data_IF_444580180303
#
_entry.id   IF_444580180303
#
_cell.length_a   1.000
_cell.length_b   1.000
_cell.length_c   1.000
_cell.angle_alpha   90.00
_cell.angle_beta   90.00
_cell.angle_gamma   90.00
#
_symmetry.space_group_name_H-M   'P 1'
#
loop_
_entity.id
_entity.type
_entity.pdbx_description
1 polymer ?
#
# COMPACT_ATOMS: atom_id res chain seq x y z
N UNK A 1 -5.51 -48.05 -33.03
CA UNK A 1 -5.81 -47.06 -32.56
C UNK A 1 -5.09 -46.68 -31.54
N UNK A 2 -3.78 -45.46 -31.28
CA UNK A 2 -3.87 -44.84 -30.20
C UNK A 2 -3.78 -43.27 -30.26
N UNK A 3 -4.58 -42.77 -29.13
CA UNK A 3 -4.27 -41.50 -28.78
C UNK A 3 -3.45 -40.85 -28.24
N UNK A 4 -2.48 -39.61 -28.49
CA UNK A 4 -1.60 -39.24 -27.99
C UNK A 4 -2.63 -37.94 -27.37
N UNK A 5 -2.52 -37.63 -26.13
CA UNK A 5 -2.98 -36.94 -24.90
C UNK A 5 -1.92 -36.08 -25.08
N UNK A 6 -2.08 -34.65 -25.47
CA UNK A 6 -1.50 -33.86 -25.22
C UNK A 6 -1.73 -32.96 -24.16
N UNK A 7 -0.48 -33.17 -23.42
CA UNK A 7 -0.47 -32.75 -21.87
C UNK A 7 -0.50 -31.22 -22.22
N UNK A 8 -1.39 -30.01 -22.22
CA UNK A 8 -1.37 -28.49 -21.83
C UNK A 8 -0.62 -28.49 -20.62
N UNK A 9 0.72 -27.67 -19.97
CA UNK A 9 1.02 -27.16 -19.35
C UNK A 9 0.20 -25.94 -18.89
N UNK A 10 -0.31 -25.53 -17.47
CA UNK A 10 -0.69 -24.36 -17.83
C UNK A 10 0.49 -23.36 -17.03
N UNK A 11 0.53 -22.21 -18.27
CA UNK A 11 1.66 -21.58 -18.39
C UNK A 11 0.82 -20.44 -17.44
N UNK A 12 0.92 -20.50 -16.02
CA UNK A 12 1.56 -19.46 -15.10
C UNK A 12 1.90 -18.16 -15.33
N UNK A 13 1.75 -17.38 -16.37
CA UNK A 13 2.43 -16.33 -16.32
C UNK A 13 2.49 -15.70 -15.03
N UNK A 14 3.88 -15.78 -14.33
CA UNK A 14 3.86 -14.64 -13.17
C UNK A 14 4.05 -13.69 -13.97
N UNK A 15 3.45 -12.74 -13.72
CA UNK A 15 3.44 -10.99 -13.87
C UNK A 15 4.34 -10.46 -12.85
N UNK A 16 5.75 -9.97 -12.87
CA UNK A 16 6.88 -9.94 -12.01
C UNK A 16 6.50 -8.44 -12.11
N UNK A 17 5.42 -8.08 -11.86
CA UNK A 17 5.08 -6.41 -11.71
C UNK A 17 6.44 -6.11 -10.62
N UNK A 18 7.21 -4.89 -11.12
CA UNK A 18 8.43 -4.78 -9.86
C UNK A 18 8.12 -3.71 -8.85
N UNK A 19 7.09 -4.70 -7.90
CA UNK A 19 6.71 -3.72 -6.99
C UNK A 19 7.25 -3.12 -5.89
N UNK A 20 8.82 -3.77 -5.65
CA UNK A 20 9.71 -3.09 -5.10
C UNK A 20 10.49 -1.76 -5.19
N UNK A 21 10.10 -1.53 -7.07
CA UNK A 21 10.35 0.12 -7.05
C UNK A 21 9.31 0.86 -6.47
N UNK A 22 8.11 0.44 -5.82
CA UNK A 22 7.58 1.28 -5.04
C UNK A 22 7.82 1.83 -3.74
N UNK A 23 8.83 0.88 -3.53
CA UNK A 23 9.09 0.96 -1.76
C UNK A 23 10.02 2.12 -1.80
N UNK A 24 9.42 3.39 -1.16
CA UNK A 24 10.05 4.16 -0.56
C UNK A 24 10.78 4.47 0.51
N UNK A 25 10.76 3.44 1.06
CA UNK A 25 11.76 3.31 2.64
C UNK A 25 13.22 3.68 2.14
N UNK A 26 13.77 2.43 1.21
CA UNK A 26 15.28 2.87 0.75
C UNK A 26 15.83 4.50 0.32
N UNK A 27 14.79 4.98 0.16
CA UNK A 27 15.23 6.39 -0.61
C UNK A 27 15.42 7.35 0.63
N UNK A 28 13.91 7.40 1.32
CA UNK A 28 14.08 8.13 2.71
C UNK A 28 15.02 7.95 3.70
N UNK A 29 15.53 6.70 3.76
CA UNK A 29 16.58 6.20 4.64
C UNK A 29 17.99 7.16 4.11
N UNK A 30 18.42 7.32 2.44
CA UNK A 30 19.13 7.90 2.16
C UNK A 30 19.08 9.35 2.27
N UNK A 31 17.90 9.84 2.30
CA UNK A 31 17.78 11.36 2.22
C UNK A 31 18.24 11.75 3.56
N UNK A 32 17.51 11.23 4.28
CA UNK A 32 17.96 11.30 6.16
C UNK A 32 19.21 11.21 6.32
N UNK A 33 19.72 9.97 5.99
CA UNK A 33 21.48 9.70 6.19
C UNK A 33 22.31 11.23 5.45
N UNK A 34 21.80 11.66 4.57
CA UNK A 34 22.51 12.35 4.01
C UNK A 34 22.45 13.81 4.14
N UNK A 35 21.37 13.91 5.58
CA UNK A 35 20.71 15.13 5.93
C UNK A 35 21.05 15.45 7.47
N UNK A 36 20.89 14.39 8.15
CA UNK A 36 20.92 14.24 9.63
C UNK A 36 22.21 13.56 9.72
N UNK A 37 22.81 12.48 8.90
CA UNK A 37 24.48 11.61 9.20
C UNK A 37 24.32 10.41 9.76
N UNK A 38 24.46 9.60 10.15
CA UNK A 38 24.11 8.11 11.01
C UNK A 38 23.96 8.05 11.96
N UNK A 39 24.39 9.01 12.96
CA UNK A 39 24.64 9.05 14.52
C UNK A 39 22.79 8.65 14.41
N UNK A 40 22.17 7.84 15.41
CA UNK A 40 20.82 8.01 15.49
C UNK A 40 20.04 7.83 14.44
N UNK A 41 20.47 7.67 13.26
CA UNK A 41 19.64 7.83 12.20
C UNK A 41 18.17 6.46 12.20
N UNK A 42 18.61 5.35 13.16
CA UNK A 42 17.38 4.57 12.90
C UNK A 42 15.87 5.34 13.68
N UNK A 43 16.36 5.80 14.97
CA UNK A 43 15.25 5.91 15.57
C UNK A 43 14.76 7.68 14.86
N UNK A 44 15.66 8.43 13.93
CA UNK A 44 14.53 9.36 13.79
C UNK A 44 13.96 9.15 12.82
N UNK A 45 14.45 7.89 11.77
CA UNK A 45 13.91 7.23 10.58
C UNK A 45 12.19 6.86 10.97
N UNK A 46 12.48 6.25 12.35
CA UNK A 46 11.04 5.55 13.02
C UNK A 46 9.91 6.88 13.13
N UNK A 47 10.74 8.17 14.00
CA UNK A 47 9.46 9.11 14.48
C UNK A 47 9.33 9.91 12.87
N UNK A 48 10.08 9.75 11.66
CA UNK A 48 9.53 10.39 10.89
C UNK A 48 8.44 9.43 9.72
N UNK A 49 8.48 8.66 9.63
CA UNK A 49 7.40 7.27 9.11
C UNK A 49 6.39 7.26 10.51
N UNK A 50 6.39 7.63 11.54
CA UNK A 50 5.76 7.55 12.48
C UNK A 50 4.72 8.65 12.52
N UNK A 51 5.17 9.90 11.82
CA UNK A 51 4.26 10.98 12.29
C UNK A 51 3.88 11.56 10.74
N UNK A 52 4.27 11.28 9.65
CA UNK A 52 4.05 11.00 8.37
C UNK A 52 3.24 9.80 8.19
N UNK A 53 3.01 8.87 8.79
CA UNK A 53 2.30 7.42 8.32
C UNK A 53 1.19 7.21 7.35
N UNK A 54 0.39 7.92 7.16
CA UNK A 54 -0.75 7.94 6.56
C UNK A 54 -0.14 8.21 5.12
N UNK A 55 0.58 9.69 5.03
CA UNK A 55 1.53 10.06 3.64
C UNK A 55 1.90 9.38 3.07
N UNK A 56 3.09 8.21 3.89
CA UNK A 56 3.88 7.21 3.48
C UNK A 56 3.53 5.91 2.61
N UNK A 57 2.48 5.66 3.37
CA UNK A 57 1.18 4.64 2.81
C UNK A 57 0.48 5.20 1.45
N UNK A 58 0.21 6.26 1.48
CA UNK A 58 -0.95 6.67 0.79
C UNK A 58 0.27 6.84 -0.74
N UNK A 59 1.43 7.34 -0.87
CA UNK A 59 2.52 7.74 -1.48
C UNK A 59 3.19 6.85 -1.82
N UNK A 60 3.43 5.45 -1.06
CA UNK A 60 3.40 4.28 -1.63
C UNK A 60 2.90 3.34 -2.50
N UNK A 61 1.30 3.42 -2.66
CA UNK A 61 0.50 3.21 -2.88
C UNK A 61 0.98 2.02 -4.60
N UNK A 62 0.40 0.92 -5.31
CA UNK A 62 0.53 0.45 -6.33
C UNK A 62 -0.87 0.13 -6.85
N UNK A 63 -1.81 0.12 -6.28
CA UNK A 63 -3.31 -0.10 -6.54
C UNK A 63 -4.36 0.73 -5.75
N UNK A 64 -4.99 1.07 -6.20
CA UNK A 64 -6.10 1.69 -4.79
C UNK A 64 -7.55 1.41 -5.42
N UNK A 65 -8.81 1.34 -5.02
CA UNK A 65 -10.30 1.14 -4.90
C UNK A 65 -10.95 1.92 -3.49
N UNK A 66 -11.95 2.55 -4.91
CA UNK A 66 -12.57 3.86 -3.98
C UNK A 66 -13.53 3.04 -3.57
N UNK A 67 -14.31 2.89 -2.47
CA UNK A 67 -15.02 2.21 -1.59
C UNK A 67 -16.73 2.87 -1.29
N UNK A 68 -17.05 3.99 -1.62
CA UNK A 68 -17.83 4.87 -1.46
C UNK A 68 -17.60 6.39 -0.23
N UNK A 69 -18.62 7.02 -0.43
CA UNK A 69 -18.67 8.08 0.82
C UNK A 69 -18.56 7.76 2.08
N UNK A 70 -17.51 8.35 2.76
CA UNK A 70 -17.57 8.38 4.05
C UNK A 70 -18.69 9.39 5.15
N UNK A 71 -20.05 8.85 5.62
CA UNK A 71 -20.74 9.95 6.03
C UNK A 71 -20.22 9.99 7.73
N UNK A 72 -19.77 11.22 7.70
CA UNK A 72 -19.67 11.62 9.30
C UNK A 72 -20.91 11.50 10.08
N UNK A 73 -20.86 11.49 11.35
CA UNK A 73 -22.34 11.39 12.23
C UNK A 73 -22.47 12.62 12.68
N UNK A 74 -21.14 13.54 13.15
CA UNK A 74 -21.12 15.01 13.10
C UNK A 74 -21.52 15.72 11.25
N UNK A 75 -21.99 16.52 11.20
CA UNK A 75 -23.22 17.77 10.31
C UNK A 75 -21.27 18.20 10.03
N UNK A 76 -20.30 18.03 10.03
CA UNK A 76 -19.29 19.19 9.63
C UNK A 76 -19.27 18.69 7.76
N UNK A 77 -19.14 20.02 7.39
CA UNK A 77 -19.17 19.67 5.66
C UNK A 77 -18.67 19.36 4.91
N UNK A 78 -17.49 18.59 5.15
CA UNK A 78 -15.97 17.71 5.09
C UNK A 78 -16.88 16.28 4.57
N UNK A 79 -17.05 16.07 3.22
CA UNK A 79 -17.15 15.08 2.68
C UNK A 79 -15.71 14.25 1.97
N UNK A 80 -15.60 13.12 2.75
CA UNK A 80 -14.51 11.90 3.11
C UNK A 80 -14.91 10.91 1.87
N UNK A 81 -13.79 10.16 1.19
CA UNK A 81 -13.97 9.12 0.79
C UNK A 81 -13.29 7.91 1.35
N UNK A 82 -13.97 6.70 1.36
CA UNK A 82 -13.17 5.49 1.95
C UNK A 82 -12.20 5.36 0.67
N UNK A 83 -11.11 4.59 0.56
CA UNK A 83 -10.08 4.40 -0.52
C UNK A 83 -9.35 2.93 -0.25
N UNK A 84 -9.53 1.97 -0.46
CA UNK A 84 -8.78 0.91 -0.05
C UNK A 84 -7.30 1.37 -1.22
N UNK A 85 -6.27 0.79 -0.12
CA UNK A 85 -4.76 1.00 -1.16
C UNK A 85 -4.41 -0.54 -0.87
N UNK A 86 -3.79 -1.02 -2.10
CA UNK A 86 -2.16 -1.69 -1.47
C UNK A 86 -1.18 -1.11 -1.89
N UNK A 87 0.05 -1.28 -1.54
CA UNK A 87 1.11 -0.78 -1.55
C UNK A 87 2.42 -1.74 -1.13
N UNK A 88 3.14 -1.39 -1.11
CA UNK A 88 4.60 -1.94 -0.59
C UNK A 88 5.51 -0.86 -0.14
N UNK A 89 6.04 -1.11 1.23
CA UNK A 89 6.45 -0.11 2.12
C UNK A 89 7.95 -1.58 3.08
N UNK A 90 9.23 -0.84 3.01
CA UNK A 90 10.00 -1.88 3.73
C UNK A 90 9.89 -3.33 3.59
N UNK A 91 10.07 -3.60 2.02
CA UNK A 91 10.25 -4.68 1.27
C UNK A 91 8.69 -5.59 1.97
N UNK A 92 7.61 -5.07 2.32
CA UNK A 92 6.38 -6.08 2.50
C UNK A 92 5.67 -5.20 1.98
N UNK A 93 4.41 -5.98 1.35
CA UNK A 93 2.97 -5.69 1.25
C UNK A 93 2.27 -5.17 1.94
N UNK A 94 1.31 -4.02 1.62
CA UNK A 94 0.50 -3.61 2.63
C UNK A 94 -1.29 -3.62 1.91
N UNK A 95 -1.78 -3.48 2.66
CA UNK A 95 -3.59 -3.10 2.46
C UNK A 95 -3.77 -2.28 3.59
N UNK A 96 -4.56 -1.08 3.42
CA UNK A 96 -4.94 -0.22 4.60
C UNK A 96 -6.03 0.75 3.96
N UNK A 97 -7.22 1.03 4.77
CA UNK A 97 -8.17 1.74 4.20
C UNK A 97 -8.14 3.38 4.26
N UNK A 98 -7.95 4.22 3.36
CA UNK A 98 -7.52 6.08 4.02
C UNK A 98 -8.95 6.48 3.66
N UNK A 99 -9.04 7.49 4.87
CA UNK A 99 -10.21 8.80 4.60
C UNK A 99 -9.65 9.84 3.72
N UNK A 100 -10.01 9.88 2.52
CA UNK A 100 -9.33 11.20 1.85
C UNK A 100 -10.38 12.17 1.16
N UNK A 101 -10.10 13.57 1.28
CA UNK A 101 -11.15 14.62 0.83
C UNK A 101 -10.97 14.71 -0.40
N UNK A 102 -11.73 16.00 -1.04
CA UNK A 102 -12.13 16.41 -2.54
C UNK A 102 -10.90 16.31 -3.27
N UNK A 103 -9.76 16.84 -2.46
CA UNK A 103 -7.85 17.04 -2.94
C UNK A 103 -7.33 15.89 -3.31
N UNK A 104 -7.85 14.47 -2.54
CA UNK A 104 -7.25 13.46 -2.31
C UNK A 104 -6.21 13.63 -1.30
N UNK A 105 -6.13 14.23 -1.08
CA UNK A 105 -5.33 14.15 0.77
C UNK A 105 -5.66 13.38 1.54
N UNK A 106 -4.86 12.65 1.85
CA UNK A 106 -4.97 12.01 3.03
C UNK A 106 -5.43 12.20 4.65
N UNK A 107 -6.08 12.15 5.37
CA UNK A 107 -6.93 12.73 6.81
C UNK A 107 -6.50 11.29 7.89
N UNK A 108 -6.73 10.08 7.31
CA UNK A 108 -7.15 9.24 8.10
C UNK A 108 -6.15 8.03 7.76
N UNK A 109 -5.84 6.23 8.02
CA UNK A 109 -5.10 5.71 7.66
C UNK A 109 -6.21 4.56 8.67
N UNK A 110 -6.73 3.62 8.20
CA UNK A 110 -7.27 2.46 9.20
C UNK A 110 -7.07 1.28 8.53
N UNK A 111 -6.81 0.11 9.89
CA UNK A 111 -6.98 -1.13 9.05
C UNK A 111 -5.67 -2.13 8.57
N UNK A 112 -4.55 -1.09 8.93
CA UNK A 112 -3.60 -1.46 8.29
C UNK A 112 -2.84 -2.81 8.56
N UNK A 113 -2.55 -3.70 7.26
CA UNK A 113 -2.18 -5.17 7.37
C UNK A 113 -0.93 -5.24 6.20
N UNK A 114 0.21 -6.09 6.96
CA UNK A 114 1.26 -5.98 6.10
C UNK A 114 1.07 -8.02 5.58
N UNK A 115 1.70 -8.11 4.58
CA UNK A 115 1.89 -9.40 3.71
C UNK A 115 3.17 -9.85 3.38
N UNK A 116 3.64 -10.49 3.27
CA UNK A 116 4.93 -11.27 2.81
C UNK A 116 4.75 -11.80 0.95
N UNK A 117 3.80 -12.01 0.66
CA UNK A 117 3.64 -11.31 -0.56
C UNK A 117 2.52 -11.29 -1.08
N UNK A 118 2.37 -11.30 -2.43
CA UNK A 118 2.07 -10.36 -3.25
C UNK A 118 0.39 -10.79 -3.30
N UNK A 119 0.24 -11.96 -3.58
CA UNK A 119 -1.23 -12.86 -3.44
C UNK A 119 -2.02 -12.71 -2.12
N UNK A 120 -1.38 -12.85 -1.30
CA UNK A 120 -1.90 -12.48 0.00
C UNK A 120 -3.04 -11.02 0.42
N UNK A 121 -1.69 -10.14 -0.28
CA UNK A 121 -2.18 -8.61 -0.44
C UNK A 121 -3.36 -8.47 -1.11
N UNK A 122 -3.02 -8.56 -1.86
CA UNK A 122 -4.26 -8.85 -3.62
C UNK A 122 -5.47 -8.88 -3.19
N UNK A 123 -5.46 -10.69 -2.69
CA UNK A 123 -6.87 -11.01 -2.20
C UNK A 123 -7.56 -10.40 -1.02
N UNK A 124 -6.49 -9.54 0.31
CA UNK A 124 -7.18 -9.22 1.48
C UNK A 124 -7.55 -7.82 0.46
N UNK A 125 -7.05 -7.16 -0.65
CA UNK A 125 -7.43 -5.78 -1.43
C UNK A 125 -8.80 -6.09 -1.96
N UNK A 126 -9.04 -7.46 -2.82
CA UNK A 126 -9.98 -7.40 -3.42
C UNK A 126 -11.13 -8.03 -2.62
N UNK A 127 -11.22 -8.45 -1.30
CA UNK A 127 -11.89 -8.34 -0.68
C UNK A 127 -12.23 -7.37 0.03
N UNK A 128 -11.44 -6.13 -0.21
CA UNK A 128 -12.82 -4.98 0.69
C UNK A 128 -13.33 -3.68 -0.52
N UNK A 129 -13.96 -4.63 -1.13
CA UNK A 129 -14.58 -4.27 -2.15
C UNK A 129 -16.19 -4.82 -2.38
N UNK A 130 -16.26 -6.01 -1.29
CA UNK A 130 -16.88 -6.71 -1.42
C UNK A 130 -18.13 -6.40 -0.85
#
# INVERSE_FOLDING_TARGET
MRRTATTEVPMTTLHTHPHAAFDRFPQLRRDLIAEFGTDGIDAAIELFIAAERADFHWDGRIAEMNLGAWESLDDENEMFERVTILGYFRARYYVATCLVDGDRDVHWMLGLRHFECFESAEQAFLASGG
#
